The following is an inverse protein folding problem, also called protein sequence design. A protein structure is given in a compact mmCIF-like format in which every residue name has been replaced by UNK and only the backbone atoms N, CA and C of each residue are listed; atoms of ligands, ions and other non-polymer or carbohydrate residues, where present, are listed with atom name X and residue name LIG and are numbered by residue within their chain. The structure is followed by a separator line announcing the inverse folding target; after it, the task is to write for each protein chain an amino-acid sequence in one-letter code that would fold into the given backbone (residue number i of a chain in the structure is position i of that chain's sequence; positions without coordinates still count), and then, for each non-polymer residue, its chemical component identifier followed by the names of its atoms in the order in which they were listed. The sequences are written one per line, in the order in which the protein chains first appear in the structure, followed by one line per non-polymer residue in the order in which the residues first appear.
data_IF_798626329537
#
_entry.id   IF_798626329537
#
_cell.length_a   1.000
_cell.length_b   1.000
_cell.length_c   1.000
_cell.angle_alpha   90.00
_cell.angle_beta   90.00
_cell.angle_gamma   90.00
#
_symmetry.space_group_name_H-M   'P 1'
#
loop_
_entity.id
_entity.type
_entity.pdbx_description
1 polymer ?
#
# COMPACT_ATOMS: atom_id res chain seq x y z
N UNK A 1 14.30 8.82 -7.10
CA UNK A 1 13.56 8.48 -6.35
C UNK A 1 13.36 9.87 -6.19
N UNK A 2 11.70 10.45 -5.23
CA UNK A 2 11.85 11.40 -4.74
C UNK A 2 12.36 11.50 -3.28
N UNK A 3 12.41 12.83 -2.92
CA UNK A 3 13.22 13.10 -1.37
C UNK A 3 12.30 13.96 -0.49
N UNK A 4 11.66 15.05 -1.32
CA UNK A 4 10.83 15.76 -0.74
C UNK A 4 9.18 16.19 -1.40
N UNK A 5 8.37 16.66 -0.95
CA UNK A 5 7.28 16.70 -1.86
C UNK A 5 6.43 17.27 -0.61
N UNK A 6 6.06 19.15 -1.46
CA UNK A 6 5.17 19.84 -0.44
C UNK A 6 3.89 20.35 -1.44
N UNK A 7 2.48 19.83 -0.59
CA UNK A 7 1.46 20.58 -1.23
C UNK A 7 0.96 21.64 -1.10
N UNK A 8 0.50 22.70 -1.55
CA UNK A 8 0.20 23.95 -1.61
C UNK A 8 -0.92 24.03 -1.92
N UNK A 9 -2.52 24.48 -1.60
CA UNK A 9 -3.79 24.26 -1.63
C UNK A 9 -4.50 23.42 -2.03
N UNK A 10 -3.81 22.14 -2.21
CA UNK A 10 -4.30 20.89 -3.01
C UNK A 10 -4.85 19.51 -2.02
N UNK A 11 -5.52 19.18 -1.83
CA UNK A 11 -5.87 18.02 -0.98
C UNK A 11 -6.71 18.06 -0.10
N UNK A 12 -6.63 17.09 1.15
CA UNK A 12 -7.18 17.05 2.60
C UNK A 12 -6.38 18.45 3.20
N UNK A 13 -5.07 18.71 3.42
CA UNK A 13 -4.35 19.47 3.75
C UNK A 13 -4.04 20.42 3.00
N UNK A 14 -4.21 22.24 3.99
CA UNK A 14 -3.81 22.78 3.09
C UNK A 14 -2.21 23.47 2.54
N UNK A 15 -1.48 22.69 3.48
CA UNK A 15 -0.05 22.71 3.73
C UNK A 15 0.57 21.54 4.21
N UNK A 16 0.97 21.02 3.12
CA UNK A 16 1.65 19.69 3.44
C UNK A 16 3.03 19.31 3.26
N UNK A 17 3.96 18.87 4.20
CA UNK A 17 5.37 19.04 3.84
C UNK A 17 5.83 17.27 3.95
N UNK A 18 6.42 16.25 3.17
CA UNK A 18 6.95 15.43 3.51
C UNK A 18 8.15 14.75 3.12
N UNK A 19 9.08 14.32 3.99
CA UNK A 19 10.58 14.39 3.64
C UNK A 19 10.62 12.95 3.62
N UNK A 20 10.98 12.19 2.37
CA UNK A 20 10.83 10.65 2.64
C UNK A 20 12.66 10.10 2.67
N UNK A 21 12.17 9.22 3.10
CA UNK A 21 13.18 8.09 3.28
C UNK A 21 13.85 7.56 2.08
N UNK A 22 15.16 7.01 1.89
CA UNK A 22 15.70 6.20 0.49
C UNK A 22 15.42 4.84 0.30
N UNK A 23 14.52 4.12 1.42
CA UNK A 23 14.21 3.07 1.17
C UNK A 23 12.65 2.62 1.27
N UNK A 24 12.19 2.54 2.56
CA UNK A 24 10.64 2.42 2.89
C UNK A 24 10.47 3.44 3.52
N UNK A 25 8.94 3.88 3.03
CA UNK A 25 8.16 5.11 3.44
C UNK A 25 6.87 4.65 3.55
N UNK A 26 6.25 4.70 4.59
CA UNK A 26 5.10 3.82 5.05
C UNK A 26 3.93 5.34 5.41
N UNK A 27 2.84 5.52 5.29
CA UNK A 27 2.04 6.34 5.27
C UNK A 27 0.74 5.48 5.62
N UNK A 28 -0.07 5.69 7.31
CA UNK A 28 -0.42 5.71 7.88
C UNK A 28 -1.53 6.41 7.99
N UNK A 29 -3.16 6.20 8.64
CA UNK A 29 -4.10 6.75 8.73
C UNK A 29 -5.43 6.13 8.70
N UNK A 30 -6.95 6.82 8.84
CA UNK A 30 -7.72 6.55 8.30
C UNK A 30 -8.19 6.29 7.25
N UNK A 31 -9.47 5.59 6.90
CA UNK A 31 -10.10 5.83 5.66
C UNK A 31 -10.34 7.34 5.02
N UNK A 32 -10.21 7.81 3.90
CA UNK A 32 -10.96 9.06 3.21
C UNK A 32 -9.81 10.28 3.41
N UNK A 33 -8.77 10.28 4.30
CA UNK A 33 -7.68 11.13 4.81
C UNK A 33 -6.86 11.79 3.70
N UNK A 34 -7.20 11.00 2.72
CA UNK A 34 -6.06 11.40 1.56
C UNK A 34 -4.90 10.51 1.43
N UNK A 35 -4.64 9.28 1.96
CA UNK A 35 -3.35 8.65 1.63
C UNK A 35 -3.23 8.31 -0.14
N UNK A 36 -4.21 7.75 -0.56
CA UNK A 36 -4.28 7.43 -2.15
C UNK A 36 -3.89 9.14 -2.93
N UNK A 37 -4.26 10.21 -2.28
CA UNK A 37 -3.96 11.08 -2.98
C UNK A 37 -2.49 11.71 -2.96
N UNK A 38 -2.01 11.20 -1.69
CA UNK A 38 -0.48 11.82 -1.72
C UNK A 38 0.34 11.10 -2.17
N UNK A 39 -0.38 9.28 -2.64
CA UNK A 39 0.85 8.12 -3.29
C UNK A 39 0.77 8.72 -5.10
N UNK A 40 -1.02 9.39 -5.28
CA UNK A 40 -0.83 9.95 -6.85
C UNK A 40 -0.35 11.78 -6.61
N UNK A 41 0.01 11.98 -6.15
CA UNK A 41 0.61 13.02 -5.85
C UNK A 41 2.48 13.20 -6.11
N UNK A 42 3.36 11.48 -5.47
CA UNK A 42 4.24 11.57 -5.18
C UNK A 42 4.15 10.83 -6.63
N UNK A 43 3.34 10.17 -7.20
CA UNK A 43 3.06 9.28 -8.65
C UNK A 43 3.46 10.88 -9.79
N UNK A 44 2.65 11.80 -9.49
CA UNK A 44 2.92 12.30 -10.46
C UNK A 44 4.16 13.36 -10.23
N UNK A 45 4.55 13.86 -9.35
CA UNK A 45 5.77 14.56 -8.92
C UNK A 45 7.13 13.59 -9.77
N UNK A 46 7.10 11.96 -9.63
CA UNK A 46 8.14 11.23 -10.53
C UNK A 46 7.78 11.45 -11.88
N UNK A 47 6.73 11.17 -12.46
CA UNK A 47 6.55 10.97 -13.56
C UNK A 47 5.83 12.55 -14.54
N UNK A 48 5.14 13.10 -13.93
CA UNK A 48 4.64 14.69 -14.13
C UNK A 48 2.77 13.67 -14.99
N UNK A 49 2.58 12.91 -14.97
CA UNK A 49 1.62 12.32 -15.53
C UNK A 49 0.71 11.59 -14.36
N UNK A 50 -1.17 11.81 -14.32
CA UNK A 50 -1.55 11.36 -12.84
C UNK A 50 -1.70 9.85 -13.36
N UNK A 51 -1.65 9.11 -12.23
CA UNK A 51 -2.30 8.19 -12.07
C UNK A 51 -3.70 7.39 -12.51
N UNK A 52 -3.60 6.14 -13.53
CA UNK A 52 -4.88 5.54 -13.95
C UNK A 52 -5.10 7.03 -15.60
N UNK A 53 -4.33 7.38 -15.71
CA UNK A 53 -4.21 8.42 -16.87
C UNK A 53 -5.20 9.79 -17.01
N UNK A 54 -5.57 10.17 -17.78
CA UNK A 54 -6.16 11.85 -17.51
C UNK A 54 -7.75 12.38 -16.75
N UNK A 55 -8.12 10.53 -15.96
CA UNK A 55 -9.04 11.43 -15.03
C UNK A 55 -8.63 11.59 -13.76
N UNK A 56 -7.28 11.57 -13.63
CA UNK A 56 -6.42 11.60 -12.17
C UNK A 56 -6.42 13.56 -12.07
N UNK A 57 -7.42 14.49 -12.18
CA UNK A 57 -6.98 15.57 -12.27
C UNK A 57 -7.54 16.10 -10.67
N UNK A 58 -6.53 15.88 -10.07
CA UNK A 58 -7.15 16.75 -7.86
C UNK A 58 -7.79 18.29 -8.65
N UNK A 59 -8.54 18.49 -8.21
CA UNK A 59 -9.29 20.05 -8.23
C UNK A 59 -8.46 20.65 -6.78
N UNK A 60 -7.97 21.61 -7.30
CA UNK A 60 -7.79 22.35 -5.52
C UNK A 60 -9.37 22.68 -5.04
N UNK A 61 -8.66 22.73 -3.47
CA UNK A 61 -9.86 22.78 -2.19
C UNK A 61 -10.69 23.93 -2.82
N UNK A 62 -12.13 23.88 -2.53
CA UNK A 62 -12.62 24.75 -3.11
C UNK A 62 -12.69 26.58 -2.16
N UNK A 63 -12.40 26.36 -1.31
CA UNK A 63 -12.28 27.23 0.15
C UNK A 63 -11.08 27.62 -0.29
N UNK A 64 -10.31 28.08 -1.62
CA UNK A 64 -8.66 28.66 -1.58
C UNK A 64 -8.88 29.82 -2.64
N UNK A 65 -9.07 31.12 -1.62
CA UNK A 65 -8.92 31.98 -2.14
C UNK A 65 -8.62 32.41 -3.46
N UNK A 66 -8.78 33.35 -4.41
CA UNK A 66 -8.71 33.76 -6.02
C UNK A 66 -7.02 33.75 -5.72
N UNK A 67 -6.47 34.04 -4.92
CA UNK A 67 -5.18 34.73 -4.62
C UNK A 67 -4.28 33.66 -4.40
N UNK A 68 -4.17 32.78 -4.21
CA UNK A 68 -3.66 31.17 -3.69
C UNK A 68 -3.71 30.25 -5.22
N UNK A 69 -2.32 30.18 -5.57
CA UNK A 69 -2.27 29.39 -6.42
C UNK A 69 -1.79 27.79 -5.82
N UNK A 70 -3.24 26.57 -6.49
CA UNK A 70 -2.61 25.32 -6.19
C UNK A 70 -1.36 24.56 -6.56
N UNK A 71 -0.57 24.28 -5.61
CA UNK A 71 1.22 24.11 -6.70
C UNK A 71 1.88 22.58 -5.37
N UNK A 72 2.28 21.95 -6.43
CA UNK A 72 2.87 21.14 -6.06
C UNK A 72 4.22 21.23 -6.14
N UNK A 73 5.15 21.08 -4.86
CA UNK A 73 6.47 21.04 -5.54
C UNK A 73 7.21 19.97 -4.72
N UNK A 74 8.27 19.58 -5.26
CA UNK A 74 8.71 18.18 -5.06
C UNK A 74 10.45 18.14 -5.64
N UNK A 75 11.11 17.37 -4.98
CA UNK A 75 12.48 17.22 -5.22
C UNK A 75 12.78 15.82 -5.78
N UNK A 76 13.65 15.50 -6.55
CA UNK A 76 13.39 14.08 -7.30
C UNK A 76 14.99 13.93 -7.15
N UNK A 77 15.66 12.86 -6.75
CA UNK A 77 16.82 12.30 -7.10
C UNK A 77 17.09 11.62 -8.20
N UNK A 78 17.76 12.06 -9.33
CA UNK A 78 17.87 11.47 -10.60
C UNK A 78 19.01 11.30 -10.79
N UNK A 79 19.15 11.06 -12.38
CA UNK A 79 21.07 10.32 -12.96
C UNK A 79 22.01 11.08 -11.80
N UNK A 80 22.05 12.44 -11.40
CA UNK A 80 23.00 13.14 -10.88
C UNK A 80 23.09 12.99 -9.49
N UNK A 81 22.36 12.22 -8.78
CA UNK A 81 22.81 11.30 -7.51
C UNK A 81 22.06 12.98 -6.62
N UNK A 82 21.82 13.95 -7.49
CA UNK A 82 21.39 15.30 -6.71
C UNK A 82 19.94 15.24 -6.40
N UNK A 83 19.51 15.68 -5.69
CA UNK A 83 17.73 16.40 -5.71
C UNK A 83 17.60 17.43 -6.25
N UNK A 84 17.26 17.79 -7.11
CA UNK A 84 16.60 18.46 -8.38
C UNK A 84 14.97 18.90 -7.90
N UNK A 85 14.71 20.12 -7.48
CA UNK A 85 13.72 20.66 -6.94
C UNK A 85 13.34 21.46 -8.28
N UNK A 86 11.43 21.16 -8.28
CA UNK A 86 10.68 21.30 -9.11
C UNK A 86 9.45 22.16 -8.77
N UNK A 87 8.38 22.46 -9.22
CA UNK A 87 7.36 22.95 -8.98
C UNK A 87 6.21 23.19 -10.21
N UNK A 88 5.09 22.65 -9.61
CA UNK A 88 3.87 22.43 -10.73
C UNK A 88 2.90 23.13 -10.44
N UNK A 89 2.50 24.21 -11.09
CA UNK A 89 1.15 25.10 -10.70
C UNK A 89 -0.25 24.71 -11.63
N UNK A 90 -1.34 24.70 -10.84
CA UNK A 90 -2.34 24.46 -11.54
C UNK A 90 -2.86 25.68 -12.09
N UNK A 91 -3.51 25.48 -13.62
CA UNK A 91 -4.09 26.56 -14.24
C UNK A 91 -5.28 26.38 -14.16
N UNK A 92 -6.22 27.37 -13.80
CA UNK A 92 -7.49 27.35 -13.42
C UNK A 92 -8.37 27.57 -15.12
N UNK A 93 -7.78 28.31 -16.36
CA UNK A 93 -8.14 28.65 -17.59
C UNK A 93 -8.01 27.21 -18.42
N UNK A 94 -6.79 26.53 -18.19
CA UNK A 94 -6.80 25.60 -19.19
C UNK A 94 -6.88 24.24 -18.00
N UNK A 95 -7.58 24.14 -16.87
CA UNK A 95 -7.61 22.92 -15.90
C UNK A 95 -6.36 21.78 -16.02
N UNK A 96 -5.17 22.44 -16.45
CA UNK A 96 -3.84 21.88 -16.86
C UNK A 96 -2.59 22.15 -15.62
N UNK A 97 -2.39 20.84 -15.04
CA UNK A 97 -0.78 21.61 -13.73
C UNK A 97 0.63 22.16 -15.02
N UNK A 98 1.07 22.63 -14.94
CA UNK A 98 2.37 23.03 -15.32
C UNK A 98 3.38 23.36 -15.01
N UNK A 99 4.66 23.14 -15.53
CA UNK A 99 5.97 23.24 -14.91
C UNK A 99 6.61 24.37 -15.88
N UNK A 100 7.60 24.65 -15.29
CA UNK A 100 8.84 25.37 -16.04
C UNK A 100 9.46 24.37 -16.53
N UNK A 101 9.60 23.11 -16.26
CA UNK A 101 10.86 22.34 -16.73
C UNK A 101 10.04 21.71 -18.04
N UNK A 102 10.66 21.30 -19.05
CA UNK A 102 10.02 20.34 -20.17
C UNK A 102 9.47 19.25 -20.28
N UNK A 103 10.27 18.35 -19.52
CA UNK A 103 10.94 16.83 -19.39
C UNK A 103 10.65 16.24 -18.09
N UNK A 104 10.05 15.19 -17.27
CA UNK A 104 9.95 14.74 -15.95
C UNK A 104 11.39 14.91 -15.77
N UNK A 105 11.62 14.51 -14.23
CA UNK A 105 12.68 14.47 -14.11
C UNK A 105 12.79 12.69 -14.30
N UNK A 106 14.18 12.16 -14.08
CA UNK A 106 14.28 10.72 -14.83
C UNK A 106 14.44 10.21 -13.02
N UNK A 107 13.59 9.23 -12.54
CA UNK A 107 13.50 8.99 -11.33
C UNK A 107 13.97 7.67 -11.00
N UNK A 108 14.30 6.94 -12.48
CA UNK A 108 14.47 5.36 -12.79
C UNK A 108 13.04 4.75 -13.10
N UNK A 109 12.88 3.46 -13.15
CA UNK A 109 11.87 2.75 -13.30
C UNK A 109 10.91 2.91 -12.23
N UNK A 110 9.56 3.41 -12.63
CA UNK A 110 8.29 3.79 -11.51
C UNK A 110 7.19 2.71 -11.80
N UNK A 111 7.04 2.02 -10.36
CA UNK A 111 5.76 1.46 -10.54
C UNK A 111 4.31 1.66 -9.48
N UNK A 112 3.50 1.85 -9.90
CA UNK A 112 2.51 1.83 -9.00
C UNK A 112 1.37 1.03 -8.83
N UNK A 113 1.14 0.38 -8.07
CA UNK A 113 0.45 -1.13 -7.75
C UNK A 113 -1.16 -0.36 -6.71
N UNK A 114 -2.39 0.03 -7.84
CA UNK A 114 -3.34 0.93 -7.09
C UNK A 114 -4.23 -0.32 -6.18
N UNK A 115 -4.86 0.77 -5.49
CA UNK A 115 -5.88 -0.47 -5.08
C UNK A 115 -7.32 -1.16 -5.84
N UNK A 116 -7.59 -0.42 -6.57
CA UNK A 116 -7.94 -1.45 -7.58
C UNK A 116 -7.49 -2.76 -8.13
N UNK A 117 -6.43 -2.97 -7.87
CA UNK A 117 -6.15 -4.53 -8.55
C UNK A 117 -5.59 -3.73 -10.44
N UNK A 118 -5.14 -2.61 -10.41
CA UNK A 118 -4.96 -2.02 -11.75
C UNK A 118 -3.49 -1.80 -11.52
N UNK A 119 -2.40 -0.99 -12.17
CA UNK A 119 -1.13 -0.74 -12.26
C UNK A 119 -0.78 0.73 -13.25
N UNK A 120 0.14 1.51 -12.40
CA UNK A 120 0.78 2.70 -13.57
C UNK A 120 1.93 2.32 -13.62
N UNK A 121 2.91 2.53 -14.69
CA UNK A 121 3.80 1.88 -14.96
C UNK A 121 4.36 2.84 -16.23
N UNK A 122 6.04 3.96 -15.46
CA UNK A 122 6.74 4.96 -15.79
C UNK A 122 8.42 4.52 -16.31
N UNK A 123 8.52 4.11 -17.71
CA UNK A 123 9.79 3.46 -17.77
C UNK A 123 10.28 4.56 -18.69
N UNK A 124 11.06 4.67 -17.64
CA UNK A 124 12.60 6.15 -17.91
C UNK A 124 12.95 5.69 -19.99
N UNK A 125 13.26 4.15 -20.32
CA UNK A 125 13.47 4.11 -21.71
C UNK A 125 12.48 3.91 -23.05
N UNK A 126 11.34 4.44 -22.32
CA UNK A 126 10.21 4.38 -23.61
C UNK A 126 9.37 6.21 -23.37
N UNK A 127 9.24 6.15 -21.76
CA UNK A 127 8.58 7.39 -21.80
C UNK A 127 9.06 8.84 -21.62
N UNK A 128 10.53 8.50 -21.33
CA UNK A 128 11.50 10.00 -21.25
C UNK A 128 11.27 10.75 -22.18
N UNK A 129 11.60 10.16 -23.49
CA UNK A 129 12.31 10.71 -24.78
C UNK A 129 10.37 11.20 -25.56
N UNK A 130 9.43 10.83 -25.00
CA UNK A 130 8.47 10.80 -25.67
C UNK A 130 8.07 12.47 -26.35
N UNK A 131 8.17 12.45 -27.10
CA UNK A 131 8.06 14.02 -27.70
C UNK A 131 6.75 14.14 -28.36
N UNK A 132 5.72 15.03 -27.67
CA UNK A 132 4.43 15.56 -28.10
C UNK A 132 4.30 15.78 -29.84
N UNK A 133 5.05 15.56 -30.33
CA UNK A 133 4.89 14.75 -32.07
C UNK A 133 3.90 14.49 -32.63
N UNK A 134 2.73 14.86 -33.07
CA UNK A 134 1.78 14.10 -33.54
C UNK A 134 1.88 12.68 -34.23
N UNK A 135 3.11 12.48 -34.54
CA UNK A 135 3.29 10.74 -34.83
C UNK A 135 4.10 9.98 -34.10
N UNK A 136 4.08 10.70 -32.72
CA UNK A 136 4.26 9.37 -31.65
C UNK A 136 3.15 8.66 -31.22
N UNK A 137 3.07 7.26 -31.30
CA UNK A 137 2.06 6.53 -30.40
C UNK A 137 2.45 5.55 -29.38
N UNK A 138 3.39 6.14 -28.46
CA UNK A 138 4.05 6.17 -27.37
C UNK A 138 3.06 6.67 -26.41
N UNK A 139 2.19 5.96 -25.38
CA UNK A 139 1.95 6.69 -24.19
C UNK A 139 2.83 7.72 -22.91
N UNK A 140 2.42 8.70 -22.45
CA UNK A 140 3.26 9.46 -21.50
C UNK A 140 3.41 8.68 -20.08
N UNK A 141 2.38 7.46 -19.96
CA UNK A 141 2.77 6.51 -18.90
C UNK A 141 1.68 5.35 -19.31
N UNK A 142 2.11 4.13 -18.93
CA UNK A 142 1.15 3.07 -19.23
C UNK A 142 0.51 2.80 -17.80
N UNK A 143 -1.07 2.84 -18.06
CA UNK A 143 -1.81 2.24 -17.16
C UNK A 143 -2.73 1.58 -17.25
N UNK A 144 -2.84 0.32 -16.50
CA UNK A 144 -3.32 -1.17 -16.93
C UNK A 144 -4.60 -1.33 -15.73
N UNK A 145 -5.82 -1.33 -16.41
CA UNK A 145 -6.81 -1.75 -15.24
C UNK A 145 -6.66 -3.50 -15.05
N UNK A 146 -7.18 -4.02 -13.58
CA UNK A 146 -7.21 -5.40 -13.47
C UNK A 146 -7.52 -6.13 -14.61
N UNK A 147 -8.14 -5.48 -15.55
CA UNK A 147 -8.60 -6.32 -16.47
C UNK A 147 -7.46 -6.59 -17.99
N UNK A 148 -6.55 -5.18 -17.74
CA UNK A 148 -5.77 -5.38 -18.77
C UNK A 148 -4.08 -6.04 -17.84
N UNK A 149 -4.04 -6.29 -16.66
CA UNK A 149 -2.84 -7.12 -16.32
C UNK A 149 -3.23 -8.23 -16.59
N UNK A 150 -4.66 -9.19 -16.75
CA UNK A 150 -5.23 -9.94 -17.05
C UNK A 150 -5.11 -10.94 -18.33
N UNK A 151 -5.87 -10.16 -19.10
CA UNK A 151 -5.87 -10.17 -20.58
C UNK A 151 -5.11 -9.35 -21.78
N UNK A 152 -4.40 -8.23 -21.01
CA UNK A 152 -3.14 -7.92 -21.72
C UNK A 152 -4.42 -6.58 -22.30
N UNK A 153 -3.25 -5.46 -22.90
CA UNK A 153 -3.98 -4.42 -23.42
C UNK A 153 -3.61 -3.91 -25.08
N UNK A 154 -4.05 -4.30 -25.60
CA UNK A 154 -4.22 -3.22 -26.82
C UNK A 154 -4.11 -1.67 -27.53
N UNK A 155 -3.83 -0.99 -27.97
CA UNK A 155 -3.71 -0.04 -28.49
C UNK A 155 -3.85 0.37 -30.05
N UNK A 156 -4.70 1.04 -30.65
CA UNK A 156 -4.92 1.42 -32.18
C UNK A 156 -6.13 1.94 -32.58
N UNK A 157 -6.15 2.40 -33.62
CA UNK A 157 -7.17 3.21 -34.62
C UNK A 157 -8.07 2.01 -35.31
N UNK A 158 -7.76 0.64 -35.60
CA UNK A 158 -8.53 -0.38 -36.22
C UNK A 158 -7.95 -0.59 -37.62
N UNK A 159 -6.96 0.32 -37.98
CA UNK A 159 -5.88 -0.18 -39.05
C UNK A 159 -4.81 -0.93 -38.61
N UNK A 160 -4.09 -0.61 -37.64
CA UNK A 160 -3.10 -1.13 -36.97
C UNK A 160 -3.07 -0.93 -35.66
N UNK A 161 -2.81 -2.23 -34.62
CA UNK A 161 -3.47 -2.96 -33.27
C UNK A 161 -1.51 -2.69 -32.81
N UNK A 162 -1.02 -1.88 -31.52
CA UNK A 162 0.26 -2.11 -31.00
C UNK A 162 -0.44 -2.62 -29.62
N UNK A 163 0.23 -3.47 -28.92
CA UNK A 163 -0.10 -4.78 -27.66
C UNK A 163 1.11 -3.51 -27.02
N UNK A 164 0.40 -3.27 -26.05
CA UNK A 164 1.19 -2.51 -24.65
C UNK A 164 1.74 -3.08 -23.60
N UNK A 165 0.65 -4.79 -23.58
CA UNK A 165 1.04 -5.53 -22.68
C UNK A 165 0.11 -6.70 -22.85
N UNK A 166 1.08 -7.79 -23.10
CA UNK A 166 0.37 -8.93 -23.34
C UNK A 166 -1.05 -9.95 -22.42
N UNK A 167 -0.70 -9.00 -21.17
CA UNK A 167 -1.55 -9.81 -20.12
C UNK A 167 -1.02 -11.29 -19.19
N UNK A 168 -1.00 -10.93 -18.21
CA UNK A 168 -0.67 -12.34 -17.20
C UNK A 168 -0.69 -13.86 -18.09
N UNK A 169 -2.06 -13.92 -18.83
CA UNK A 169 -2.87 -15.15 -19.32
C UNK A 169 -1.64 -15.31 -20.36
N UNK A 170 -1.47 -15.07 -21.25
CA UNK A 170 -0.52 -14.82 -22.50
C UNK A 170 0.83 -14.66 -21.85
N UNK A 171 1.14 -14.23 -21.25
CA UNK A 171 2.74 -14.10 -21.13
C UNK A 171 3.24 -15.36 -20.08
N UNK A 172 2.89 -15.49 -19.18
CA UNK A 172 2.81 -16.53 -18.46
C UNK A 172 3.15 -17.91 -19.24
N UNK A 173 1.78 -18.49 -19.54
CA UNK A 173 2.03 -19.45 -21.13
C UNK A 173 2.59 -19.67 -21.70
N UNK A 174 3.27 -18.05 -22.89
CA UNK A 174 4.72 -17.91 -23.11
C UNK A 174 6.07 -18.38 -22.45
N UNK A 175 6.34 -17.91 -21.57
CA UNK A 175 7.34 -18.42 -20.39
C UNK A 175 7.58 -19.13 -20.11
N UNK A 176 6.33 -20.06 -20.02
CA UNK A 176 6.43 -20.83 -19.44
C UNK A 176 7.09 -22.47 -20.49
N UNK A 177 6.02 -22.11 -21.83
CA UNK A 177 6.32 -22.89 -22.79
C UNK A 177 8.09 -22.82 -23.37
N UNK A 178 8.90 -21.60 -23.52
CA UNK A 178 9.70 -21.54 -23.99
C UNK A 178 10.59 -21.30 -22.80
N UNK A 179 10.19 -21.34 -21.54
CA UNK A 179 11.05 -22.28 -20.54
C UNK A 179 12.36 -20.66 -20.41
N UNK A 180 12.10 -19.32 -20.71
CA UNK A 180 13.18 -18.55 -21.06
C UNK A 180 13.53 -17.97 -18.88
N UNK A 181 14.08 -17.13 -18.81
CA UNK A 181 14.25 -16.34 -17.87
C UNK A 181 13.53 -15.54 -16.81
N UNK A 182 12.28 -15.19 -17.52
CA UNK A 182 10.87 -14.79 -17.17
C UNK A 182 10.02 -15.48 -16.02
N UNK A 183 10.22 -16.64 -16.61
CA UNK A 183 9.19 -17.70 -16.00
C UNK A 183 10.24 -18.09 -14.71
N UNK A 184 11.11 -18.13 -14.34
CA UNK A 184 12.01 -18.89 -13.65
C UNK A 184 12.28 -17.41 -12.36
N UNK A 185 12.32 -15.93 -12.97
CA UNK A 185 12.54 -15.09 -11.89
C UNK A 185 10.73 -14.73 -11.02
N UNK A 186 9.76 -15.15 -12.16
CA UNK A 186 8.21 -14.99 -11.93
C UNK A 186 7.92 -15.76 -10.54
N UNK A 187 8.80 -17.16 -10.55
CA UNK A 187 8.88 -18.17 -10.13
C UNK A 187 9.44 -17.91 -8.29
N UNK A 188 10.70 -17.39 -8.92
CA UNK A 188 11.23 -16.68 -7.66
C UNK A 188 10.52 -15.30 -7.10
N UNK A 189 10.40 -14.82 -7.37
CA UNK A 189 8.96 -13.70 -6.60
C UNK A 189 7.91 -14.30 -6.04
N UNK A 190 7.39 -15.25 -6.97
CA UNK A 190 5.99 -15.74 -6.46
C UNK A 190 6.71 -16.63 -4.85
N UNK A 191 7.66 -17.42 -4.89
CA UNK A 191 8.03 -18.49 -3.56
C UNK A 191 8.46 -17.11 -2.60
N UNK A 192 9.31 -16.20 -2.94
CA UNK A 192 9.54 -15.25 -1.87
C UNK A 192 8.20 -14.49 -1.07
N UNK A 193 7.20 -14.12 -2.32
CA UNK A 193 6.24 -13.32 -1.31
C UNK A 193 5.30 -14.37 -1.00
N UNK A 194 5.38 -15.91 -0.70
CA UNK A 194 4.72 -17.13 -0.38
C UNK A 194 4.49 -16.62 1.67
N UNK A 195 3.34 -16.82 1.68
CA UNK A 195 3.36 -16.65 3.59
C UNK A 195 4.35 -17.71 4.31
N UNK A 196 4.31 -19.23 3.80
CA UNK A 196 4.93 -19.49 4.35
C UNK A 196 5.05 -21.35 3.72
N UNK A 197 5.74 -22.05 4.08
CA UNK A 197 5.99 -23.35 2.69
C UNK A 197 5.07 -24.05 2.50
N UNK A 198 3.76 -24.47 3.21
CA UNK A 198 2.95 -24.88 2.89
C UNK A 198 1.68 -24.27 1.79
N UNK A 199 1.84 -22.72 1.51
CA UNK A 199 1.27 -21.98 1.13
C UNK A 199 1.85 -21.29 -0.38
N UNK A 200 3.01 -22.30 -0.88
CA UNK A 200 3.60 -21.62 -1.88
C UNK A 200 2.81 -21.80 -3.04
N UNK A 201 3.05 -20.35 -3.37
CA UNK A 201 2.78 -20.16 -4.79
C UNK A 201 3.78 -20.48 -5.92
N UNK A 202 3.56 -21.61 -6.45
CA UNK A 202 4.24 -22.16 -7.76
C UNK A 202 3.05 -21.92 -8.98
N UNK A 203 3.69 -21.87 -10.30
CA UNK A 203 3.04 -21.62 -11.43
C UNK A 203 2.96 -23.08 -11.78
N UNK A 204 2.18 -24.09 -12.47
CA UNK A 204 1.94 -24.88 -13.28
C UNK A 204 1.47 -25.38 -14.51
N UNK A 205 1.57 -26.24 -15.26
CA UNK A 205 1.26 -26.45 -16.13
C UNK A 205 -0.36 -25.75 -16.67
N UNK A 206 -0.05 -24.80 -18.39
CA UNK A 206 -1.27 -24.29 -19.02
C UNK A 206 -2.33 -25.07 -18.85
N UNK A 207 -3.90 -25.07 -18.84
CA UNK A 207 -4.78 -25.94 -18.91
C UNK A 207 -6.06 -25.18 -19.76
N UNK A 208 -6.46 -26.15 -20.40
CA UNK A 208 -8.07 -25.55 -21.53
C UNK A 208 -9.08 -25.20 -20.30
N UNK A 209 -9.41 -23.82 -20.07
CA UNK A 209 -10.81 -23.68 -18.39
C UNK A 209 -12.33 -24.00 -19.72
N UNK A 210 -11.89 -23.40 -20.74
CA UNK A 210 -13.43 -23.63 -21.63
C UNK A 210 -13.40 -23.50 -22.79
N UNK A 211 -14.61 -23.84 -23.71
CA UNK A 211 -14.52 -24.55 -24.82
C UNK A 211 -14.40 -22.80 -25.65
N UNK A 212 -15.35 -21.69 -24.63
CA UNK A 212 -15.14 -20.32 -25.86
C UNK A 212 -14.27 -19.75 -25.28
N UNK A 213 -13.46 -20.16 -24.76
CA UNK A 213 -12.01 -18.94 -24.71
C UNK A 213 -10.67 -19.95 -25.15
N UNK A 214 -10.06 -19.91 -26.39
CA UNK A 214 -9.17 -21.10 -26.50
C UNK A 214 -7.53 -20.56 -26.22
N UNK A 215 -7.79 -19.49 -25.21
CA UNK A 215 -6.16 -19.35 -24.33
C UNK A 215 -6.50 -20.77 -23.38
N UNK A 216 -5.06 -21.26 -23.54
CA UNK A 216 -4.56 -22.33 -22.01
C UNK A 216 -4.38 -21.37 -21.08
N UNK A 217 -4.80 -21.29 -19.95
CA UNK A 217 -4.92 -20.84 -18.47
C UNK A 217 -3.86 -21.21 -18.02
N UNK A 218 -2.66 -20.44 -17.20
CA UNK A 218 -2.08 -21.12 -16.51
C UNK A 218 -2.39 -21.41 -15.16
N UNK A 219 -1.85 -22.57 -14.23
CA UNK A 219 -2.31 -23.18 -13.44
C UNK A 219 -1.17 -22.31 -11.92
N UNK A 220 -2.12 -22.33 -10.91
CA UNK A 220 -1.24 -22.56 -9.57
C UNK A 220 -1.26 -23.83 -8.90
N UNK A 221 0.27 -24.80 -8.27
CA UNK A 221 -0.22 -25.83 -7.82
C UNK A 221 -0.23 -26.10 -6.42
N UNK A 222 -1.79 -26.15 -6.12
CA UNK A 222 -2.26 -26.43 -4.60
C UNK A 222 -2.02 -27.69 -4.08
N UNK A 223 -1.91 -27.79 -2.65
CA UNK A 223 -2.05 -29.25 -2.38
C UNK A 223 -3.22 -30.11 -2.54
N UNK A 224 -3.99 -29.65 -3.17
CA UNK A 224 -5.13 -30.57 -3.28
C UNK A 224 -4.94 -30.58 -4.64
N UNK A 225 -4.34 -29.86 -5.92
CA UNK A 225 -4.17 -30.11 -7.54
C UNK A 225 -3.89 -28.77 -7.89
N UNK A 226 -3.43 -28.83 -9.20
CA UNK A 226 -3.67 -27.49 -10.13
C UNK A 226 -5.38 -26.90 -10.22
N UNK A 227 -4.73 -25.53 -10.34
CA UNK A 227 -6.15 -24.54 -10.07
C UNK A 227 -5.43 -23.33 -10.76
N UNK A 228 -6.75 -23.54 -12.28
CA UNK A 228 -6.43 -22.50 -12.95
C UNK A 228 -6.19 -21.09 -12.26
N UNK A 229 -5.25 -19.88 -12.85
CA UNK A 229 -5.19 -18.81 -11.90
C UNK A 229 -5.98 -17.41 -11.98
N UNK A 230 -7.19 -17.69 -12.67
CA UNK A 230 -8.58 -17.25 -13.07
C UNK A 230 -9.05 -17.22 -11.81
N UNK A 231 -9.51 -18.77 -10.96
CA UNK A 231 -10.11 -19.39 -10.31
C UNK A 231 -9.61 -19.15 -9.17
N UNK A 232 -7.90 -19.00 -9.15
CA UNK A 232 -7.76 -18.83 -7.52
C UNK A 232 -8.38 -17.82 -6.43
N UNK A 233 -7.57 -17.93 -5.22
CA UNK A 233 -9.05 -16.95 -4.03
C UNK A 233 -7.63 -15.38 -4.88
N UNK A 234 -9.33 -14.58 -4.13
CA UNK A 234 -8.84 -13.28 -4.48
C UNK A 234 -7.46 -12.56 -4.24
N UNK A 235 -7.01 -13.14 -2.79
CA UNK A 235 -5.24 -12.75 -2.46
C UNK A 235 -4.37 -12.97 -3.15
N UNK A 236 -4.53 -14.45 -3.54
CA UNK A 236 -3.22 -15.41 -4.43
C UNK A 236 -3.16 -14.44 -5.72
N UNK A 237 -4.67 -14.08 -6.47
CA UNK A 237 -4.75 -13.44 -7.34
C UNK A 237 -3.72 -12.09 -7.70
N UNK A 238 -4.24 -11.05 -6.38
CA UNK A 238 -3.50 -9.83 -6.07
C UNK A 238 -2.25 -9.65 -6.29
N UNK A 239 -1.24 -11.21 -5.31
CA UNK A 239 -0.05 -11.32 -4.96
C UNK A 239 0.40 -11.88 -6.23
N UNK A 240 0.03 -13.08 -7.42
CA UNK A 240 0.34 -13.25 -8.92
C UNK A 240 0.20 -11.90 -9.65
N UNK A 241 -0.68 -11.02 -9.84
CA UNK A 241 -0.71 -9.83 -10.47
C UNK A 241 0.27 -8.99 -10.44
N UNK A 242 0.62 -8.70 -9.01
CA UNK A 242 1.66 -7.86 -8.66
C UNK A 242 3.22 -8.69 -9.11
N UNK A 243 3.30 -9.65 -8.66
CA UNK A 243 4.81 -10.78 -9.07
C UNK A 243 4.71 -10.25 -10.76
N UNK A 244 3.72 -10.95 -11.50
CA UNK A 244 3.84 -10.63 -12.82
C UNK A 244 3.77 -9.59 -13.56
N UNK A 245 3.45 -8.52 -13.12
CA UNK A 245 3.81 -6.87 -13.49
C UNK A 245 5.18 -6.69 -13.01
N UNK A 246 5.77 -6.64 -11.83
CA UNK A 246 7.16 -6.93 -11.12
C UNK A 246 8.08 -6.70 -12.03
N UNK A 247 8.20 -8.21 -12.65
CA UNK A 247 8.57 -8.97 -13.63
C UNK A 247 8.65 -8.15 -15.47
N UNK A 248 7.42 -8.15 -15.40
CA UNK A 248 7.23 -7.81 -16.78
C UNK A 248 7.82 -6.25 -16.82
N UNK A 249 8.02 -5.41 -16.12
CA UNK A 249 7.73 -3.91 -16.44
C UNK A 249 9.68 -4.27 -16.13
N UNK A 250 10.26 -5.09 -15.73
CA UNK A 250 11.93 -5.12 -15.39
C UNK A 250 12.09 -5.50 -16.90
N UNK A 251 11.60 -6.62 -17.30
CA UNK A 251 11.78 -7.09 -18.82
C UNK A 251 11.21 -6.40 -19.78
N UNK A 252 10.51 -5.32 -20.03
CA UNK A 252 10.21 -4.81 -20.71
C UNK A 252 11.09 -3.32 -20.90
N UNK A 253 11.18 -3.22 -19.46
CA UNK A 253 12.86 -1.98 -19.60
C UNK A 253 14.16 -2.33 -19.90
N UNK A 254 14.29 -3.87 -19.90
CA UNK A 254 15.60 -4.07 -20.18
C UNK A 254 15.63 -4.45 -21.96
N UNK A 255 14.46 -4.76 -22.44
CA UNK A 255 14.22 -4.66 -24.18
C UNK A 255 14.41 -3.40 -24.57
N UNK A 256 13.82 -2.36 -23.82
CA UNK A 256 13.56 -1.11 -24.44
C UNK A 256 14.87 -0.99 -24.19
N UNK A 257 15.57 -0.77 -23.03
CA UNK A 257 17.31 0.15 -23.18
C UNK A 257 17.63 -0.91 -24.54
N UNK A 258 18.04 -2.14 -24.40
CA UNK A 258 19.03 -2.64 -25.64
C UNK A 258 18.85 -1.98 -26.80
N UNK A 259 17.17 -2.01 -27.12
CA UNK A 259 17.12 -1.40 -28.49
C UNK A 259 17.25 0.39 -28.94
N UNK A 260 17.54 1.00 -27.58
CA UNK A 260 18.01 2.38 -27.31
C UNK A 260 20.05 2.33 -27.72
N UNK A 261 20.14 0.81 -27.11
CA UNK A 261 21.81 1.00 -26.70
C UNK A 261 22.23 1.27 -25.68
N UNK A 262 21.24 1.73 -24.90
CA UNK A 262 21.20 2.38 -22.91
C UNK A 262 21.55 1.18 -22.17
N UNK A 263 22.26 1.57 -21.13
CA UNK A 263 22.16 0.71 -19.93
C UNK A 263 20.73 0.62 -19.16
N UNK A 264 20.39 -0.18 -18.67
CA UNK A 264 18.86 -0.63 -17.77
C UNK A 264 19.16 1.13 -16.85
N UNK A 265 18.29 1.18 -16.54
CA UNK A 265 17.96 2.04 -15.25
C UNK A 265 18.82 1.49 -13.71
N UNK A 266 19.45 2.24 -12.61
CA UNK A 266 19.78 1.91 -12.21
C UNK A 266 19.04 1.70 -10.58
N UNK A 267 17.77 2.50 -10.60
CA UNK A 267 16.97 2.94 -9.46
C UNK A 267 15.14 2.41 -9.77
N UNK A 268 14.76 1.86 -9.16
CA UNK A 268 13.46 1.64 -8.80
C UNK A 268 12.56 2.55 -7.77
N UNK A 269 11.38 2.68 -7.85
CA UNK A 269 10.66 3.24 -7.35
C UNK A 269 9.64 2.65 -7.47
N UNK A 270 8.62 1.94 -6.38
CA UNK A 270 7.46 1.32 -6.13
C UNK A 270 6.42 2.14 -4.88
N UNK A 271 5.12 2.52 -5.61
CA UNK A 271 4.04 2.65 -4.85
C UNK A 271 2.91 1.62 -4.39
N UNK A 272 3.04 1.48 -3.27
CA UNK A 272 1.47 0.76 -3.06
C UNK A 272 0.42 1.01 -2.00
N UNK A 273 -0.85 1.08 -3.30
CA UNK A 273 -2.10 1.68 -2.19
C UNK A 273 -2.90 0.86 -1.38
N UNK A 274 -2.76 0.57 0.01
CA UNK A 274 -3.15 -0.36 0.49
C UNK A 274 -2.90 -1.71 0.08
N UNK A 275 -1.54 -1.87 0.41
CA UNK A 275 -0.22 -3.38 0.68
C UNK A 275 -1.45 -4.22 0.67
N UNK A 276 -1.75 -4.32 1.85
CA UNK A 276 -2.79 -5.34 2.67
C UNK A 276 -4.24 -5.58 1.73
N UNK A 277 -4.52 -5.02 0.87
CA UNK A 277 -6.17 -5.33 0.35
C UNK A 277 -6.50 -6.57 -0.52
N UNK A 278 -7.50 -7.36 0.24
CA UNK A 278 -6.99 -8.64 0.00
C UNK A 278 -6.64 -9.65 0.15
N UNK A 279 -5.32 -9.51 0.90
CA UNK A 279 -4.74 -10.10 1.66
C UNK A 279 -5.09 -10.76 3.20
N UNK A 280 -4.97 -12.15 3.28
CA UNK A 280 -5.43 -12.94 4.30
C UNK A 280 -4.69 -12.31 5.21
N UNK A 281 -4.89 -12.22 7.06
CA UNK A 281 -3.68 -11.58 7.84
C UNK A 281 -2.15 -12.32 7.65
N UNK A 282 -2.43 -13.79 8.10
CA UNK A 282 -1.05 -14.55 7.65
C UNK A 282 -0.43 -13.80 6.80
N UNK A 283 -1.28 -13.63 5.65
CA UNK A 283 0.16 -12.79 4.12
C UNK A 283 0.51 -10.97 4.92
N UNK A 284 -0.82 -10.56 5.17
CA UNK A 284 -0.43 -9.05 5.63
C UNK A 284 1.01 -9.18 6.48
N UNK A 285 1.46 -10.29 7.43
CA UNK A 285 2.74 -10.16 8.50
C UNK A 285 4.30 -10.58 7.59
N UNK A 286 3.78 -11.04 6.49
CA UNK A 286 5.21 -11.32 6.07
C UNK A 286 5.14 -10.41 4.46
N UNK A 287 4.12 -10.14 3.86
CA UNK A 287 4.21 -9.53 2.34
C UNK A 287 5.39 -8.47 1.98
N UNK A 288 5.27 -7.45 3.27
CA UNK A 288 6.09 -6.35 2.72
C UNK A 288 7.42 -6.61 3.03
N UNK A 289 7.88 -7.02 4.42
CA UNK A 289 9.35 -7.66 4.45
C UNK A 289 9.93 -8.56 3.08
N UNK A 290 8.83 -9.48 2.70
CA UNK A 290 9.26 -10.39 1.53
C UNK A 290 9.58 -9.62 0.41
N UNK A 291 8.46 -8.51 0.24
CA UNK A 291 8.54 -7.86 -1.08
C UNK A 291 10.21 -6.80 -1.06
N UNK A 292 10.21 -6.47 -0.04
CA UNK A 292 11.64 -5.59 0.58
C UNK A 292 13.04 -6.97 -0.41
N UNK A 293 12.67 -7.98 0.24
CA UNK A 293 14.08 -8.90 -0.02
C UNK A 293 13.72 -9.31 -1.71
N UNK A 294 12.50 -9.87 -2.37
CA UNK A 294 12.66 -9.88 -3.31
C UNK A 294 13.11 -8.75 -4.37
N UNK A 295 13.12 -7.58 -3.73
CA UNK A 295 13.15 -6.17 -4.42
C UNK A 295 15.14 -6.25 -4.36
N UNK A 296 15.47 -6.86 -3.28
CA UNK A 296 16.69 -6.52 -2.93
C UNK A 296 17.73 -7.52 -3.94
N UNK A 297 16.72 -9.28 -4.38
CA UNK A 297 17.35 -9.90 -5.07
C UNK A 297 17.01 -10.05 -6.64
N UNK A 298 16.17 -8.43 -7.04
CA UNK A 298 15.94 -8.52 -8.12
C UNK A 298 17.47 -7.37 -8.40
N UNK A 299 17.52 -6.61 -7.77
CA UNK A 299 18.48 -5.61 -7.45
C UNK A 299 19.80 -6.19 -7.89
N UNK A 300 20.03 -7.31 -7.09
CA UNK A 300 21.33 -8.24 -7.67
C UNK A 300 21.83 -8.84 -9.00
N UNK A 301 20.36 -9.64 -9.50
CA UNK A 301 19.98 -9.67 -11.00
C UNK A 301 20.30 -8.83 -12.10
N UNK A 302 19.61 -7.14 -11.71
CA UNK A 302 19.10 -6.59 -12.58
C UNK A 302 21.02 -5.03 -12.35
N UNK A 303 21.83 -5.16 -11.40
CA UNK A 303 22.67 -5.11 -11.33
C UNK A 303 21.93 -2.78 -11.05
N UNK A 304 20.93 -2.80 -10.55
CA UNK A 304 20.40 -1.69 -9.61
C UNK A 304 20.70 -1.48 -8.51
N UNK A 305 21.01 -0.19 -7.67
CA UNK A 305 21.62 0.23 -6.69
C UNK A 305 20.66 0.59 -5.62
N UNK A 306 19.29 1.14 -5.86
CA UNK A 306 18.63 1.71 -5.39
C UNK A 306 17.29 1.58 -5.03
N UNK A 307 16.30 1.01 -4.15
CA UNK A 307 14.89 0.84 -4.47
C UNK A 307 14.25 1.85 -3.42
N UNK A 308 13.42 2.82 -3.84
CA UNK A 308 12.26 3.26 -2.67
C UNK A 308 10.79 2.70 -3.04
N UNK A 309 10.42 2.75 -1.63
CA UNK A 309 8.82 2.26 -1.37
C UNK A 309 8.37 3.23 -0.89
N UNK A 310 7.12 3.53 -1.21
CA UNK A 310 6.32 4.39 -0.73
C UNK A 310 4.83 3.60 -0.40
N UNK A 311 4.25 3.48 0.51
CA UNK A 311 3.21 2.50 0.65
C UNK A 311 2.57 2.94 1.73
N UNK A 312 1.05 2.76 1.20
CA UNK A 312 -0.01 3.09 2.26
C UNK A 312 -0.74 1.90 3.14
N UNK A 313 -1.12 1.90 4.38
CA UNK A 313 -1.60 0.72 4.81
C UNK A 313 -2.50 1.54 5.83
N UNK A 314 -3.19 0.79 6.46
CA UNK A 314 -4.27 0.93 7.63
C UNK A 314 -4.76 -0.67 8.38
N UNK A 315 -3.45 -1.28 8.13
CA UNK A 315 -3.20 -2.81 8.79
C UNK A 315 -2.04 -2.95 9.96
N UNK A 316 -2.22 -2.87 11.27
CA UNK A 316 -1.12 -3.04 12.55
C UNK A 316 -0.31 -4.20 11.29
N UNK A 317 -1.17 -5.28 11.54
CA UNK A 317 0.40 -6.33 10.99
C UNK A 317 1.20 -5.73 10.36
N UNK A 318 1.05 -4.91 9.14
CA UNK A 318 2.19 -4.79 8.42
C UNK A 318 2.75 -3.84 8.75
N UNK A 319 2.51 -3.16 9.67
CA UNK A 319 3.45 -2.16 10.66
C UNK A 319 4.79 -3.37 11.62
N UNK A 320 3.91 -4.05 12.26
CA UNK A 320 4.27 -5.15 12.86
C UNK A 320 5.32 -5.63 12.17
N UNK A 321 4.61 -6.24 10.86
CA UNK A 321 5.99 -6.72 10.00
C UNK A 321 7.09 -6.21 9.88
N UNK A 322 7.10 -5.42 10.00
CA UNK A 322 8.69 -4.52 9.68
C UNK A 322 9.65 -4.13 10.52
N UNK A 323 9.18 -4.04 11.99
CA UNK A 323 9.46 -3.92 12.98
C UNK A 323 11.18 -4.18 13.34
N UNK A 324 11.45 -5.43 12.42
CA UNK A 324 12.90 -6.57 12.61
C UNK A 324 13.73 -5.85 11.65
N UNK A 325 13.23 -5.50 10.73
CA UNK A 325 14.07 -4.79 9.57
C UNK A 325 13.96 -3.20 9.45
N UNK A 326 13.35 -2.27 9.93
CA UNK A 326 13.47 -0.76 10.09
C UNK A 326 14.22 -0.14 10.37
N UNK A 327 14.89 0.30 9.69
CA UNK A 327 16.19 1.37 9.81
C UNK A 327 15.97 2.88 9.84
N UNK A 328 15.97 3.69 10.88
CA UNK A 328 15.46 5.01 10.84
C UNK A 328 16.56 6.20 10.27
N UNK A 329 17.33 5.64 9.47
CA UNK A 329 18.46 6.50 8.97
C UNK A 329 17.98 6.66 7.57
N UNK A 330 17.01 5.38 7.01
CA UNK A 330 16.65 5.23 5.74
C UNK A 330 14.84 5.10 5.32
N UNK A 331 14.52 4.64 6.50
CA UNK A 331 12.74 4.63 6.29
C UNK A 331 11.96 5.85 6.83
N UNK A 332 11.15 6.48 6.34
CA UNK A 332 9.95 6.99 7.80
C UNK A 332 8.49 6.55 7.67
N UNK A 333 7.96 7.08 8.82
CA UNK A 333 6.63 6.55 9.19
C UNK A 333 5.89 7.79 8.72
N UNK A 334 5.02 7.83 8.25
CA UNK A 334 4.11 9.14 8.31
C UNK A 334 2.29 8.68 8.47
N UNK A 335 1.61 9.94 9.09
CA UNK A 335 0.43 9.63 9.47
C UNK A 335 -0.29 10.58 9.38
N UNK A 336 -1.87 10.10 8.67
CA UNK A 336 -3.00 11.19 8.34
C UNK A 336 -3.58 11.57 9.54
N UNK A 337 -4.47 11.84 10.57
CA UNK A 337 -5.05 11.60 11.33
C UNK A 337 -6.26 13.16 11.33
N UNK A 338 -7.06 12.55 11.88
CA UNK A 338 -8.15 13.76 12.05
C UNK A 338 -8.55 14.43 13.53
N UNK A 339 -8.43 16.07 13.40
CA UNK A 339 -7.93 16.67 14.39
C UNK A 339 -8.92 17.43 15.02
N UNK A 340 -9.53 18.08 15.68
CA UNK A 340 -10.22 18.58 16.34
C UNK A 340 -9.94 19.83 15.94
N UNK A 341 -10.27 20.83 15.22
CA UNK A 341 -10.04 22.07 15.44
C UNK A 341 -10.47 23.06 16.33
N UNK A 342 -9.83 24.12 16.96
CA UNK A 342 -10.15 25.18 17.92
C UNK A 342 -11.58 26.09 17.51
N UNK A 343 -12.12 25.77 16.31
CA UNK A 343 -13.32 26.47 15.27
C UNK A 343 -14.27 25.59 15.04
N UNK A 344 -14.05 24.16 15.59
CA UNK A 344 -15.26 23.34 15.72
C UNK A 344 -15.28 22.44 14.31
N UNK A 345 -14.90 22.51 13.24
CA UNK A 345 -14.32 21.63 12.27
C UNK A 345 -13.40 21.42 12.40
N UNK A 346 -13.34 19.84 12.21
CA UNK A 346 -12.48 19.01 11.84
C UNK A 346 -11.51 18.62 10.56
N UNK A 347 -10.14 19.21 11.32
CA UNK A 347 -9.04 19.33 10.08
C UNK A 347 -8.30 18.01 9.92
N UNK A 348 -7.68 17.78 8.97
CA UNK A 348 -6.60 16.52 8.51
C UNK A 348 -5.63 17.11 8.69
N UNK A 349 -4.63 16.52 9.99
CA UNK A 349 -3.30 17.09 9.96
C UNK A 349 -2.21 15.73 9.58
N UNK A 350 -1.28 16.73 8.59
CA UNK A 350 -0.42 15.00 8.59
C UNK A 350 1.33 14.85 9.25
N UNK A 351 1.63 14.07 9.78
CA UNK A 351 2.59 14.24 10.20
C UNK A 351 3.96 13.00 10.08
N UNK A 352 5.15 13.74 10.84
CA UNK A 352 6.30 12.40 10.67
C UNK A 352 6.35 12.00 12.11
N UNK A 353 5.86 10.49 11.79
CA UNK A 353 6.12 9.49 13.02
C UNK A 353 7.08 9.48 13.32
N UNK A 354 7.53 8.85 14.65
CA UNK A 354 8.66 8.29 14.70
C UNK A 354 8.38 6.63 15.42
N UNK A 355 9.10 5.79 14.69
CA UNK A 355 8.78 4.50 14.43
C UNK A 355 9.43 3.59 15.88
N UNK A 356 8.10 3.45 16.52
CA UNK A 356 8.20 2.62 17.52
C UNK A 356 7.60 0.97 17.45
N UNK A 357 8.54 0.19 18.31
CA UNK A 357 8.22 -1.48 17.93
C UNK A 357 7.37 -1.41 18.91
N UNK A 358 6.05 -1.91 18.94
CA UNK A 358 5.04 -2.13 19.80
C UNK A 358 4.54 -4.23 19.61
N UNK A 359 5.54 -4.74 18.70
CA UNK A 359 5.59 -6.11 19.39
C UNK A 359 4.02 -7.10 18.78
N UNK A 360 3.08 -6.19 19.36
CA UNK A 360 1.77 -6.98 18.85
C UNK A 360 0.90 -6.60 17.81
N UNK A 361 -0.48 -6.71 17.21
CA UNK A 361 -1.28 -6.74 16.71
C UNK A 361 -1.89 -5.28 17.23
N UNK A 362 -2.19 -5.89 18.74
CA UNK A 362 -3.13 -5.11 19.78
C UNK A 362 -2.45 -3.78 20.21
N UNK A 363 -1.26 -4.20 20.39
CA UNK A 363 -0.48 -2.54 20.61
C UNK A 363 -0.05 -1.62 20.01
N UNK A 364 0.09 -2.18 18.38
CA UNK A 364 -0.16 -0.84 17.24
C UNK A 364 -1.52 -0.86 16.91
N UNK A 365 -2.51 -1.21 17.75
CA UNK A 365 -4.21 -0.82 17.34
C UNK A 365 -4.14 0.46 18.04
N UNK A 366 -3.20 0.53 19.08
CA UNK A 366 -3.67 1.36 20.93
C UNK A 366 -2.61 2.33 20.52
N UNK A 367 -1.48 2.07 19.17
CA UNK A 367 -0.64 3.20 19.15
C UNK A 367 -1.25 4.85 18.22
N UNK A 368 -0.27 5.99 18.64
CA UNK A 368 -0.36 6.87 17.81
C UNK A 368 -0.83 6.81 15.78
N UNK A 369 -0.60 5.57 15.38
CA UNK A 369 -0.67 5.32 14.24
C UNK A 369 -2.23 4.77 13.80
N UNK A 370 -3.34 4.43 14.33
CA UNK A 370 -4.54 3.64 14.81
C UNK A 370 -5.45 4.29 15.69
N UNK A 371 -4.82 4.37 16.99
CA UNK A 371 -5.61 5.78 17.88
C UNK A 371 -6.73 5.63 18.42
N UNK A 372 -6.93 3.95 18.30
CA UNK A 372 -7.99 3.17 18.97
C UNK A 372 -7.60 3.05 20.66
N UNK A 373 -8.70 3.28 21.20
CA UNK A 373 -8.83 3.24 22.66
C UNK A 373 -8.48 1.94 23.16
N UNK A 374 -8.63 0.88 22.53
CA UNK A 374 -8.51 -0.62 23.08
C UNK A 374 -9.08 -1.38 21.66
N UNK A 375 -8.62 -2.32 21.97
CA UNK A 375 -8.58 -3.57 20.71
C UNK A 375 -9.81 -4.48 21.03
N UNK A 376 -10.48 -4.32 21.68
CA UNK A 376 -11.51 -4.77 22.00
C UNK A 376 -13.22 -4.54 21.25
N UNK A 377 -14.13 -5.36 21.55
CA UNK A 377 -15.29 -4.70 20.30
C UNK A 377 -15.77 -3.80 21.26
N UNK A 378 -16.66 -3.02 20.99
CA UNK A 378 -17.05 -1.49 21.74
C UNK A 378 -18.19 -2.09 23.14
N UNK A 379 -18.88 -2.91 22.84
CA UNK A 379 -19.80 -3.65 24.30
C UNK A 379 -18.81 -4.15 25.18
N UNK A 380 -17.40 -4.55 25.00
CA UNK A 380 -16.28 -5.13 25.89
C UNK A 380 -15.49 -4.09 26.41
N UNK A 381 -15.43 -2.79 25.94
CA UNK A 381 -15.13 -1.81 26.00
C UNK A 381 -15.27 -1.20 26.75
N UNK A 382 -16.85 -0.85 26.72
CA UNK A 382 -17.43 -0.28 27.69
C UNK A 382 -17.97 -0.86 29.53
N UNK A 383 -17.92 -2.44 28.66
CA UNK A 383 -18.00 -2.90 30.11
C UNK A 383 -16.58 -2.64 30.77
N UNK A 384 -15.37 -3.13 30.37
CA UNK A 384 -13.93 -3.02 31.11
C UNK A 384 -14.32 -1.67 31.46
N UNK A 385 -14.62 -0.46 30.72
CA UNK A 385 -14.37 0.86 31.39
C UNK A 385 -15.05 1.28 32.46
N UNK A 386 -16.57 0.55 32.54
CA UNK A 386 -17.22 0.59 34.14
C UNK A 386 -16.85 -0.36 34.74
N UNK A 387 -15.97 -1.44 34.74
CA UNK A 387 -15.71 -2.32 35.78
C UNK A 387 -14.16 -1.57 36.13
N UNK A 388 -13.29 -0.77 35.88
CA UNK A 388 -12.06 0.19 35.51
C UNK A 388 -13.07 1.57 36.66
N UNK A 389 -14.15 2.25 36.05
CA UNK A 389 -14.55 3.11 37.21
C UNK A 389 -15.10 2.75 38.03
N UNK A 390 -15.77 1.43 38.40
CA UNK A 390 -16.10 0.85 39.48
C UNK A 390 -14.82 0.71 40.62
N UNK A 391 -13.94 0.49 40.26
CA UNK A 391 -12.78 -0.32 40.89
C UNK A 391 -11.94 0.63 41.65
N UNK A 392 -12.24 2.23 40.71
CA UNK A 392 -11.49 3.61 41.20
C UNK A 392 -11.93 4.28 41.90
N UNK A 393 -13.35 4.31 41.61
CA UNK A 393 -14.41 4.92 42.90
C UNK A 393 -14.20 3.81 44.16
N UNK A 394 -14.16 2.52 43.92
CA UNK A 394 -14.55 2.03 45.42
C UNK A 394 -13.11 1.42 45.21
N UNK A 395 -12.12 1.74 45.51
CA UNK A 395 -10.53 0.72 45.46
C UNK A 395 -11.01 -0.33 46.70
N UNK A 396 -11.75 -0.29 48.03
CA UNK A 396 -12.26 -1.47 48.74
C UNK A 396 -13.32 -2.01 48.58
N UNK A 397 -13.69 -3.47 47.50
CA UNK A 397 -14.28 -4.32 47.29
C UNK A 397 -15.80 -4.22 48.36
N UNK A 398 -15.38 -4.17 49.64
CA UNK A 398 -16.37 -4.06 50.47
C UNK A 398 -17.20 -2.79 50.71
N UNK A 399 -17.07 -1.72 50.25
CA UNK A 399 -17.51 -0.52 49.99
C UNK A 399 -18.49 -0.13 48.75
N UNK A 400 -18.69 -1.23 47.63
CA UNK A 400 -19.01 -1.30 46.23
C UNK A 400 -20.38 -1.35 46.22
N UNK A 401 -21.24 -0.67 46.00
CA UNK A 401 -23.14 -1.91 46.32
C UNK A 401 -22.70 -2.53 45.06
N UNK A 402 -23.27 -4.02 46.15
CA UNK A 402 -23.25 -5.14 45.36
C UNK A 402 -24.03 -5.53 44.02
N UNK A 403 -25.26 -4.98 44.12
CA UNK A 403 -25.87 -5.18 42.46
C UNK A 403 -24.69 -4.36 41.84
N UNK A 404 -24.87 -3.29 41.56
CA UNK A 404 -23.61 -2.81 40.71
C UNK A 404 -22.36 -3.31 40.22
N UNK A 405 -21.93 -4.19 41.14
CA UNK A 405 -20.98 -5.31 40.92
C UNK A 405 -21.33 -6.47 40.63
N UNK A 406 -22.86 -6.83 40.86
CA UNK A 406 -22.79 -8.10 39.80
C UNK A 406 -23.59 -7.39 38.54
N UNK A 407 -23.89 -6.23 38.21
CA UNK A 407 -24.68 -5.96 36.87
C UNK A 407 -22.84 -5.86 35.75
N UNK A 408 -22.27 -5.57 36.75
CA UNK A 408 -21.03 -5.03 35.93
C UNK A 408 -20.06 -6.15 35.34
N UNK A 409 -20.43 -7.40 36.40
CA UNK A 409 -19.72 -8.66 36.51
C UNK A 409 -20.63 -9.51 35.13
N UNK A 410 -21.87 -9.58 34.92
CA UNK A 410 -22.49 -10.02 34.11
C UNK A 410 -22.38 -9.52 32.85
N UNK A 411 -22.07 -7.88 32.68
CA UNK A 411 -21.77 -7.25 31.11
C UNK A 411 -20.39 -7.85 30.70
N UNK A 412 -19.64 -7.98 31.69
CA UNK A 412 -18.19 -8.44 31.53
C UNK A 412 -18.28 -9.98 30.97
N UNK A 413 -18.83 -10.70 31.23
CA UNK A 413 -19.02 -12.07 30.97
C UNK A 413 -19.91 -12.62 29.84
N UNK A 414 -21.01 -11.42 29.37
CA UNK A 414 -21.40 -11.49 28.20
C UNK A 414 -20.79 -10.70 27.25
N UNK A 415 -19.34 -10.08 27.31
CA UNK A 415 -18.94 -9.26 26.63
C UNK A 415 -17.73 -9.70 26.33
N UNK A 416 -17.53 -10.44 27.11
CA UNK A 416 -15.71 -10.87 26.91
C UNK A 416 -15.86 -12.57 27.35
N UNK A 417 -14.89 -12.97 26.67
CA UNK A 417 -14.86 -14.93 27.24
C UNK A 417 -14.70 -14.92 28.33
N UNK A 418 -15.12 -16.09 28.63
CA UNK A 418 -14.14 -16.44 30.69
C UNK A 418 -13.21 -16.46 30.40
N UNK A 419 -12.06 -17.01 29.38
CA UNK A 419 -10.60 -16.54 29.32
C UNK A 419 -10.05 -16.12 29.16
N UNK A 420 -10.46 -14.80 28.58
CA UNK A 420 -9.98 -13.22 28.47
C UNK A 420 -9.26 -12.60 29.59
N UNK A 421 -8.28 -11.65 28.75
CA UNK A 421 -7.03 -11.35 29.79
C UNK A 421 -7.60 -10.48 30.94
N UNK A 422 -8.48 -10.01 30.68
CA UNK A 422 -8.93 -8.79 31.45
C UNK A 422 -9.57 -9.30 32.86
N UNK A 423 -10.25 -10.66 32.45
CA UNK A 423 -11.35 -11.51 33.70
C UNK A 423 -10.27 -12.27 35.13
N UNK A 424 -9.14 -12.23 34.88
CA UNK A 424 -8.05 -12.53 36.26
C UNK A 424 -7.83 -10.84 36.85
N UNK A 425 -7.61 -9.65 36.32
CA UNK A 425 -7.96 -8.67 36.60
C UNK A 425 -9.29 -8.40 37.57
N UNK A 426 -10.32 -8.34 36.57
CA UNK A 426 -11.58 -8.04 37.33
C UNK A 426 -12.09 -9.04 38.64
N UNK A 427 -11.82 -10.52 38.60
CA UNK A 427 -12.21 -11.37 39.57
C UNK A 427 -11.80 -11.71 41.13
N UNK A 428 -10.56 -11.49 41.19
CA UNK A 428 -9.77 -11.16 42.45
C UNK A 428 -10.86 -9.71 43.74
N UNK A 429 -11.17 -8.91 42.82
CA UNK A 429 -12.30 -7.58 43.15
C UNK A 429 -13.47 -8.33 42.95
N UNK A 430 -14.15 -8.67 42.23
CA UNK A 430 -15.52 -9.39 42.06
C UNK A 430 -15.63 -10.64 43.53
N UNK A 431 -14.79 -11.39 43.59
CA UNK A 431 -14.91 -12.23 44.84
C UNK A 431 -14.48 -11.61 46.22
N UNK A 432 -13.90 -10.81 46.32
CA UNK A 432 -13.77 -10.19 47.82
C UNK A 432 -15.05 -9.87 47.98
N UNK A 433 -15.86 -9.23 46.68
CA UNK A 433 -17.28 -8.54 47.51
C UNK A 433 -17.97 -9.61 47.47
N UNK A 434 -17.96 -10.67 46.74
CA UNK A 434 -19.18 -11.69 47.12
C UNK A 434 -18.88 -12.95 48.03
N UNK A 435 -17.69 -13.22 48.51
CA UNK A 435 -17.63 -13.66 49.41
C UNK A 435 -17.50 -13.02 51.15
N UNK A 436 -17.92 -11.97 51.00
CA UNK A 436 -18.38 -11.22 52.78
C UNK A 436 -20.20 -11.08 52.53
N UNK A 437 -20.63 -12.04 51.23
CA UNK A 437 -22.08 -12.34 51.57
C UNK A 437 -22.59 -13.83 52.02
N UNK A 438 -21.40 -14.89 52.39
CA UNK A 438 -21.48 -15.99 52.87
C UNK A 438 -21.41 -16.32 54.34
N UNK A 439 -20.37 -15.19 54.80
CA UNK A 439 -19.58 -15.11 56.97
C UNK A 439 -20.87 -14.22 57.51
N UNK A 440 -22.14 -13.71 56.92
CA UNK A 440 -23.21 -12.93 57.25
C UNK A 440 -24.86 -13.41 57.77
N UNK A 441 -24.62 -14.39 57.46
CA UNK A 441 -25.60 -15.78 57.62
C UNK A 441 -25.52 -16.76 58.84
#
# INVERSE_FOLDING_TARGET
MISELKLHHIGPVPELTAEFGKRLNVITGDNGLGKTFLLDACWYALTRTWAGGDKGVFLPVPETSKSRVPAIEYSVIGKTRKPAGNRAEFQFKSQTWTTKQARPPMPGLVIYARIDGGFSVWDPARNYWHNNESTSRRPDAYHFTNDHVWNGLEQGDGNRKDYLCNGLIRDVDSWHSKSNGSISLLQEVLEALSSNDSERLRIGESVRVCLDDVRDTPTLVMPYGPVPVTQAAAGMRRVLGLAYLLVWAWEEHQKAADLQKEAPTDRIVLLFDEIEAHLHPKWQRVFLPALLKVVDRLLLKCKAKSIQFIVTTHAPLVLGSVESTWDDSKDQLFDLDLVESNHGKPTVRFSNLVFAKHGSAENWLESESFDLSSAYAPAAEKAIERADALMLKHPEPGKAPLVEIEDVHAELLMALGGDDEYMPYWLPYYDRRSKKKGEGK
#
